data_IF_643065674404
#
_entry.id   IF_643065674404
#
_cell.length_a   1.000
_cell.length_b   1.000
_cell.length_c   1.000
_cell.angle_alpha   90.00
_cell.angle_beta   90.00
_cell.angle_gamma   90.00
#
_symmetry.space_group_name_H-M   'P 1'
#
loop_
_entity.id
_entity.type
_entity.pdbx_description
1 polymer ?
#
# COMPACT_ATOMS: atom_id res chain seq x y z
N UNK A 1 -27.44 12.01 -16.53
CA UNK A 1 -26.22 11.66 -16.38
C UNK A 1 -26.02 10.49 -15.82
N UNK A 2 -24.72 9.87 -16.03
CA UNK A 2 -24.48 8.74 -15.28
C UNK A 2 -23.80 8.82 -13.92
N UNK A 3 -24.06 7.99 -13.57
CA UNK A 3 -23.50 8.43 -11.91
C UNK A 3 -22.00 8.16 -11.96
N UNK A 4 -21.42 8.50 -10.81
CA UNK A 4 -19.69 8.28 -10.84
C UNK A 4 -19.58 6.93 -10.95
N UNK A 5 -20.23 5.91 -9.98
CA UNK A 5 -20.18 4.57 -9.98
C UNK A 5 -20.55 3.46 -11.56
N UNK A 6 -21.38 4.54 -12.23
CA UNK A 6 -21.26 4.00 -13.34
C UNK A 6 -20.17 3.93 -14.22
N UNK A 7 -19.66 5.68 -14.43
CA UNK A 7 -18.36 5.63 -15.42
C UNK A 7 -17.49 4.55 -14.64
N UNK A 8 -16.94 4.58 -13.49
CA UNK A 8 -16.31 3.89 -13.03
C UNK A 8 -16.09 2.32 -13.00
N UNK A 9 -17.62 1.68 -13.25
CA UNK A 9 -17.61 0.69 -13.24
C UNK A 9 -17.45 -0.38 -15.02
N UNK A 10 -17.03 0.55 -15.56
CA UNK A 10 -17.61 -0.01 -17.14
C UNK A 10 -16.17 -0.34 -17.92
N UNK A 11 -14.98 -0.73 -17.25
CA UNK A 11 -13.83 -1.39 -18.09
C UNK A 11 -14.11 -2.46 -17.74
N UNK A 12 -13.91 -3.74 -18.89
CA UNK A 12 -14.22 -4.67 -18.93
C UNK A 12 -12.89 -5.87 -18.67
N UNK A 13 -11.78 -4.83 -19.16
CA UNK A 13 -10.58 -5.20 -19.30
C UNK A 13 -9.45 -4.66 -18.34
N UNK A 14 -8.73 -5.30 -17.77
CA UNK A 14 -7.71 -4.41 -16.97
C UNK A 14 -6.83 -3.55 -17.65
N UNK A 15 -6.31 -2.60 -16.98
CA UNK A 15 -5.57 -1.34 -17.81
C UNK A 15 -3.93 -2.31 -17.85
N UNK A 16 -3.69 -2.44 -19.26
CA UNK A 16 -1.94 -2.62 -19.71
C UNK A 16 -0.92 -1.39 -18.10
N UNK A 17 0.44 -1.90 -17.86
CA UNK A 17 1.03 -1.31 -17.24
C UNK A 17 1.50 0.50 -18.35
N UNK A 18 1.73 -0.01 -19.90
CA UNK A 18 1.85 1.33 -20.49
C UNK A 18 0.82 2.02 -20.78
N UNK A 19 -0.66 1.93 -20.44
CA UNK A 19 -2.05 2.48 -19.95
C UNK A 19 -1.83 2.86 -19.05
N UNK A 20 -1.47 2.76 -17.78
CA UNK A 20 -0.80 3.16 -16.31
C UNK A 20 0.16 4.53 -16.22
N UNK A 21 1.18 4.31 -16.97
CA UNK A 21 2.06 4.75 -17.42
C UNK A 21 2.04 6.43 -18.42
N UNK A 22 0.35 6.39 -19.29
CA UNK A 22 0.24 7.30 -19.80
C UNK A 22 -1.03 7.98 -18.72
N UNK A 23 -1.71 7.92 -18.53
CA UNK A 23 -2.72 8.26 -16.94
C UNK A 23 -3.81 7.07 -16.91
N UNK A 24 -4.20 7.35 -15.97
CA UNK A 24 -4.91 6.38 -15.57
C UNK A 24 -6.44 6.95 -14.36
N UNK A 25 -7.54 7.06 -13.97
CA UNK A 25 -7.69 7.21 -12.98
C UNK A 25 -8.65 5.89 -12.34
N UNK A 26 -8.94 5.28 -11.63
CA UNK A 26 -9.78 3.89 -10.56
C UNK A 26 -9.97 4.25 -9.47
N UNK A 27 -11.19 3.48 -9.22
CA UNK A 27 -11.56 3.74 -7.64
C UNK A 27 -10.74 2.50 -6.75
N UNK A 28 -10.90 2.98 -5.46
CA UNK A 28 -10.06 2.17 -4.53
C UNK A 28 -11.16 1.59 -3.36
N UNK A 29 -11.54 0.70 -3.84
CA UNK A 29 -13.03 0.49 -3.18
C UNK A 29 -12.37 -0.66 -2.28
N UNK A 30 -11.59 -1.14 -1.81
CA UNK A 30 -11.62 -1.87 -1.20
C UNK A 30 -10.49 -2.08 -0.06
N UNK A 31 -10.34 -0.24 0.34
CA UNK A 31 -9.40 0.01 1.44
C UNK A 31 -10.63 0.47 2.45
N UNK A 32 -10.16 0.29 3.58
CA UNK A 32 -10.78 1.00 4.69
C UNK A 32 -9.86 2.28 5.76
N UNK A 33 -10.98 2.42 6.33
CA UNK A 33 -10.47 3.49 6.99
C UNK A 33 -10.51 3.79 8.11
N UNK A 34 -9.82 3.57 9.50
CA UNK A 34 -9.77 3.63 11.03
C UNK A 34 -9.51 5.30 11.14
N UNK A 35 -10.12 5.90 11.68
CA UNK A 35 -10.16 7.40 12.86
C UNK A 35 -9.89 7.06 13.41
N UNK A 36 -8.61 8.22 14.50
CA UNK A 36 -8.40 8.20 15.99
C UNK A 36 -8.68 9.46 16.58
N UNK A 37 -9.64 9.90 16.83
CA UNK A 37 -10.01 11.26 17.30
C UNK A 37 -9.84 11.30 19.25
N UNK A 38 -8.90 12.38 19.56
CA UNK A 38 -8.56 12.66 20.99
C UNK A 38 -7.37 13.12 21.04
N UNK A 39 -7.10 13.64 22.12
CA UNK A 39 -5.72 14.39 22.50
C UNK A 39 -4.75 13.60 22.55
N UNK A 40 -5.12 12.56 23.33
CA UNK A 40 -3.67 11.10 23.24
C UNK A 40 -3.55 10.06 22.16
N UNK A 41 -4.26 10.75 20.75
CA UNK A 41 -3.99 9.22 20.02
C UNK A 41 -3.06 9.47 19.10
N UNK A 42 -2.45 10.25 18.84
CA UNK A 42 -0.91 10.48 18.72
C UNK A 42 0.31 10.04 19.16
N UNK A 43 0.52 9.85 20.69
CA UNK A 43 0.95 9.43 21.50
C UNK A 43 0.77 7.88 21.86
N UNK A 44 -0.89 7.72 21.87
CA UNK A 44 -1.22 6.23 21.33
C UNK A 44 -0.58 4.99 20.70
N UNK A 45 -0.64 5.50 19.15
CA UNK A 45 -0.34 5.23 18.09
C UNK A 45 0.84 5.08 18.01
N UNK A 46 1.90 6.02 18.83
CA UNK A 46 3.31 5.85 18.42
C UNK A 46 3.97 4.83 19.31
N UNK A 47 2.97 4.62 20.36
CA UNK A 47 3.31 3.48 21.18
C UNK A 47 3.17 2.28 20.42
N UNK A 48 2.25 1.49 19.51
CA UNK A 48 2.04 0.66 18.59
C UNK A 48 2.21 0.46 17.44
N UNK A 49 2.70 1.59 16.75
CA UNK A 49 3.11 1.38 14.91
C UNK A 49 4.06 1.70 15.22
N UNK A 50 5.46 0.69 14.02
CA UNK A 50 6.18 1.06 13.56
C UNK A 50 7.50 2.36 12.85
N UNK A 51 6.23 3.29 12.87
CA UNK A 51 6.87 4.68 12.43
C UNK A 51 6.54 5.73 13.45
N UNK A 52 7.15 6.88 13.55
CA UNK A 52 6.37 8.05 14.01
C UNK A 52 5.48 8.83 13.97
N UNK A 53 4.82 8.69 15.14
CA UNK A 53 3.05 9.49 15.11
C UNK A 53 3.14 10.84 15.70
N UNK A 54 4.04 10.59 16.85
CA UNK A 54 3.90 12.54 17.59
C UNK A 54 4.07 13.41 16.60
N UNK A 55 5.35 13.60 15.98
CA UNK A 55 5.27 14.90 14.82
C UNK A 55 5.31 14.02 13.46
N UNK A 56 4.10 13.26 13.03
CA UNK A 56 3.65 13.58 11.98
C UNK A 56 3.08 14.97 11.61
N UNK A 57 3.39 15.75 10.61
CA UNK A 57 2.79 16.76 10.19
C UNK A 57 1.17 16.83 9.30
N UNK A 58 0.51 18.23 9.34
CA UNK A 58 -0.45 18.28 9.17
C UNK A 58 -0.55 18.11 7.24
N UNK A 59 0.66 18.09 6.64
CA UNK A 59 1.14 18.12 5.59
C UNK A 59 1.24 16.69 4.94
N UNK A 60 1.95 15.84 6.30
CA UNK A 60 2.73 15.02 5.90
C UNK A 60 1.71 13.39 5.78
N UNK A 61 2.58 12.51 5.32
CA UNK A 61 1.90 11.04 4.96
C UNK A 61 2.54 10.02 5.11
N UNK A 62 2.60 9.03 5.98
CA UNK A 62 3.25 7.93 6.13
C UNK A 62 2.99 6.60 6.58
N UNK A 63 3.87 5.64 5.67
CA UNK A 63 3.90 4.28 6.07
C UNK A 63 4.09 3.84 7.24
N UNK A 64 3.41 2.84 7.58
CA UNK A 64 3.29 2.32 9.35
C UNK A 64 2.84 0.84 9.01
N UNK A 65 3.67 0.44 10.08
CA UNK A 65 3.27 -1.38 10.03
C UNK A 65 2.85 -1.22 11.71
N UNK A 66 1.82 -2.55 11.78
CA UNK A 66 1.54 -2.85 13.10
C UNK A 66 1.49 -4.20 13.73
N UNK A 67 2.55 -4.36 14.26
CA UNK A 67 3.11 -5.83 14.43
C UNK A 67 2.48 -6.48 16.04
N UNK A 68 2.98 -7.64 15.71
CA UNK A 68 2.89 -9.02 16.62
C UNK A 68 3.51 -8.45 18.04
N UNK A 69 3.80 -9.13 19.11
CA UNK A 69 4.75 -9.05 20.09
C UNK A 69 6.26 -10.22 19.09
N UNK A 70 5.83 -10.45 18.30
CA UNK A 70 6.87 -11.08 17.49
C UNK A 70 7.64 -10.56 16.47
N UNK A 71 7.20 -9.56 16.51
CA UNK A 71 7.93 -8.75 14.81
C UNK A 71 6.92 -8.94 14.16
N UNK A 72 5.95 -9.79 13.54
CA UNK A 72 5.73 -9.81 12.55
C UNK A 72 4.26 -9.40 12.34
N UNK A 73 4.44 -8.62 11.23
CA UNK A 73 2.91 -7.68 11.09
C UNK A 73 1.71 -7.95 10.78
N UNK A 74 0.66 -7.51 11.73
CA UNK A 74 -0.83 -7.78 11.39
C UNK A 74 -1.55 -6.90 10.47
N UNK A 75 -0.99 -5.72 10.22
CA UNK A 75 -1.29 -4.54 8.84
C UNK A 75 -0.07 -3.90 8.54
N UNK A 76 -0.25 -3.17 7.56
CA UNK A 76 0.45 -1.77 7.01
C UNK A 76 -0.56 -1.10 6.45
N UNK A 77 0.00 0.29 6.88
CA UNK A 77 -0.75 1.49 7.05
C UNK A 77 -0.29 2.75 6.13
N UNK A 78 -1.26 3.31 5.13
CA UNK A 78 -1.16 4.54 5.00
C UNK A 78 -1.56 5.79 6.46
N UNK A 79 -0.42 6.70 6.61
CA UNK A 79 -1.00 7.25 7.79
C UNK A 79 -1.31 8.65 7.41
N UNK A 80 -1.76 8.98 8.13
CA UNK A 80 -1.95 10.75 7.99
C UNK A 80 -2.71 11.41 8.76
N UNK A 81 -2.66 12.77 9.30
CA UNK A 81 -3.77 13.37 10.20
C UNK A 81 -4.51 14.82 9.52
N UNK A 82 -5.54 15.01 9.58
CA UNK A 82 -6.15 16.86 10.20
C UNK A 82 -5.48 17.43 11.52
N UNK A 83 -6.14 18.36 11.66
CA UNK A 83 -5.93 18.96 12.85
C UNK A 83 -6.72 18.42 14.44
N UNK A 84 -7.41 17.46 14.53
CA UNK A 84 -8.50 16.45 15.28
C UNK A 84 -8.14 15.00 15.46
N UNK A 85 -7.46 14.60 13.87
CA UNK A 85 -8.18 13.47 14.01
C UNK A 85 -6.78 12.42 13.05
N UNK A 86 -6.48 11.09 13.38
CA UNK A 86 -5.28 10.43 12.42
C UNK A 86 -6.40 9.79 11.93
N UNK A 87 -5.88 9.20 10.58
CA UNK A 87 -6.15 8.09 10.16
C UNK A 87 -5.57 7.41 9.13
N UNK A 88 -5.81 5.86 9.56
CA UNK A 88 -5.29 4.56 9.26
C UNK A 88 -6.04 4.25 7.93
N UNK A 89 -5.46 4.01 6.70
CA UNK A 89 -6.17 3.64 5.73
C UNK A 89 -5.17 2.05 5.53
N UNK A 90 -5.84 0.91 5.61
CA UNK A 90 -5.71 -0.42 5.23
C UNK A 90 -6.65 -1.36 4.52
N UNK A 91 -6.25 -2.40 4.05
CA UNK A 91 -7.13 -3.74 3.36
C UNK A 91 -8.54 -3.57 4.56
N UNK A 92 -10.34 -2.89 3.82
CA UNK A 92 -10.97 -3.55 4.05
C UNK A 92 -11.61 -4.67 4.59
N UNK A 93 -10.67 -5.50 4.42
CA UNK A 93 -11.26 -7.21 4.91
C UNK A 93 -10.40 -7.48 6.56
N UNK A 94 -9.37 -6.87 6.49
CA UNK A 94 -8.63 -6.89 8.03
C UNK A 94 -8.99 -5.49 8.63
N UNK A 95 -9.35 -4.69 8.43
CA UNK A 95 -10.00 -4.06 8.79
C UNK A 95 -10.65 -3.69 10.67
N UNK A 96 -12.09 -4.35 10.69
CA UNK A 96 -12.24 -4.64 11.87
C UNK A 96 -11.69 -5.43 12.53
N UNK A 97 -10.83 -6.28 12.30
CA UNK A 97 -10.35 -7.05 13.98
C UNK A 97 -8.96 -6.41 13.95
N UNK A 98 -8.66 -5.66 13.24
CA UNK A 98 -7.07 -4.73 13.70
C UNK A 98 -7.62 -3.49 14.55
N UNK A 99 -8.83 -2.65 13.79
CA UNK A 99 -9.52 -2.15 14.96
C UNK A 99 -9.57 -2.56 16.23
N UNK A 100 -10.28 -3.85 16.30
CA UNK A 100 -10.83 -4.03 17.59
C UNK A 100 -9.33 -4.49 18.29
N UNK A 101 -8.33 -5.06 17.61
CA UNK A 101 -7.17 -5.50 18.16
C UNK A 101 -6.71 -4.18 18.84
N UNK A 102 -6.20 -2.73 18.21
CA UNK A 102 -5.65 -1.91 18.50
C UNK A 102 -6.72 -0.98 20.05
N UNK A 103 -8.12 -1.08 20.00
CA UNK A 103 -9.01 -0.58 21.00
C UNK A 103 -8.80 -1.50 22.05
N UNK A 104 -8.27 -2.65 22.24
CA UNK A 104 -7.85 -3.31 23.52
C UNK A 104 -6.93 -2.53 24.18
N UNK A 105 -6.14 -1.69 23.76
CA UNK A 105 -4.65 -1.31 24.43
C UNK A 105 -5.07 -0.14 24.80
N UNK A 106 -6.42 0.66 23.77
CA UNK A 106 -6.39 2.00 24.50
C UNK A 106 -6.39 2.17 25.87
N UNK A 107 -7.31 1.07 27.28
CA UNK A 107 -7.08 1.09 28.50
C UNK A 107 -7.65 2.68 29.11
N UNK A 108 -6.73 3.58 29.43
CA UNK A 108 -6.83 4.51 30.34
C UNK A 108 -6.81 5.96 28.61
N UNK A 109 -6.09 6.04 27.87
CA UNK A 109 -5.74 6.47 26.79
C UNK A 109 -7.20 7.36 26.60
N UNK A 110 -7.05 9.10 26.23
CA UNK A 110 -7.98 9.81 25.76
C UNK A 110 -8.00 10.11 24.23
N UNK A 111 -8.49 8.78 23.81
CA UNK A 111 -8.50 8.31 22.21
C UNK A 111 -9.57 7.50 21.82
N UNK A 112 -10.34 7.78 20.97
CA UNK A 112 -11.22 7.02 20.47
C UNK A 112 -11.29 6.77 19.02
N UNK A 113 -11.51 5.39 18.56
CA UNK A 113 -10.98 4.53 17.37
C UNK A 113 -12.79 4.60 16.71
N UNK A 114 -12.58 4.95 15.44
CA UNK A 114 -14.30 4.63 14.80
C UNK A 114 -13.67 4.23 13.24
N UNK A 115 -14.83 3.63 12.46
CA UNK A 115 -14.88 3.35 10.94
C UNK A 115 -14.84 4.64 10.47
N UNK A 116 -14.01 5.13 9.71
CA UNK A 116 -14.45 5.86 9.09
C UNK A 116 -14.70 6.38 7.22
N UNK A 117 -14.67 4.87 6.81
CA UNK A 117 -14.75 4.29 5.78
C UNK A 117 -15.57 4.86 4.42
N UNK A 118 -16.77 5.01 5.30
CA UNK A 118 -18.29 5.69 4.98
C UNK A 118 -18.61 7.01 5.18
N UNK A 119 -17.24 7.97 6.23
CA UNK A 119 -18.26 8.48 6.54
C UNK A 119 -17.98 9.92 5.15
N UNK A 120 -18.86 10.42 5.42
CA UNK A 120 -19.64 11.86 3.90
C UNK A 120 -17.98 12.34 3.15
N UNK A 121 -17.32 12.54 3.86
CA UNK A 121 -15.97 12.89 3.34
C UNK A 121 -14.78 12.33 2.91
N UNK A 122 -14.98 11.11 3.35
CA UNK A 122 -14.46 9.91 2.56
C UNK A 122 -14.55 8.95 1.55
N UNK A 123 -16.04 9.30 1.30
CA UNK A 123 -17.09 7.95 1.04
C UNK A 123 -16.22 7.48 -0.51
N UNK A 124 -15.96 8.58 -1.16
CA UNK A 124 -15.03 7.81 -2.66
C UNK A 124 -13.61 8.15 -2.44
N UNK A 125 -12.66 6.87 -2.71
CA UNK A 125 -11.51 7.31 -2.80
C UNK A 125 -11.32 7.11 -4.42
N UNK A 126 -10.55 7.91 -5.17
CA UNK A 126 -9.68 7.78 -5.94
C UNK A 126 -8.62 7.35 -6.37
N UNK A 127 -7.82 6.80 -6.77
CA UNK A 127 -6.76 6.66 -6.98
C UNK A 127 -6.12 7.21 -8.95
N UNK A 128 -5.45 8.22 -8.88
CA UNK A 128 -4.57 8.63 -10.27
C UNK A 128 -3.53 8.40 -10.33
N UNK A 129 -3.09 8.29 -11.43
CA UNK A 129 -1.19 8.01 -12.25
C UNK A 129 -1.07 8.27 -13.62
N UNK A 130 0.28 8.28 -13.68
CA UNK A 130 0.91 8.48 -15.05
C UNK A 130 1.16 10.10 -15.44
N UNK A 131 1.59 10.46 -16.29
CA UNK A 131 1.89 11.17 -16.89
C UNK A 131 0.71 12.43 -17.00
N UNK A 132 -0.05 12.09 -17.26
CA UNK A 132 -1.00 12.70 -17.79
C UNK A 132 -2.03 13.20 -16.19
N UNK A 133 -1.67 12.51 -15.19
CA UNK A 133 -2.19 12.74 -13.96
C UNK A 133 -2.22 14.37 -13.23
N UNK A 134 -1.03 14.70 -13.37
CA UNK A 134 -1.53 16.22 -12.70
C UNK A 134 -1.75 16.86 -13.23
N UNK A 135 -1.85 17.68 -14.43
CA UNK A 135 -2.34 18.09 -15.44
C UNK A 135 -4.01 17.87 -15.42
N UNK A 136 -4.13 16.98 -15.08
CA UNK A 136 -5.87 16.37 -14.80
C UNK A 136 -6.57 16.66 -13.41
N UNK A 137 -5.49 16.69 -12.72
CA UNK A 137 -5.58 17.43 -11.35
C UNK A 137 -5.74 18.90 -10.55
N UNK A 138 -5.04 19.61 -12.01
CA UNK A 138 -4.87 21.35 -11.70
C UNK A 138 -5.73 22.23 -12.01
N UNK A 139 -6.95 21.66 -12.48
CA UNK A 139 -8.31 22.31 -12.58
C UNK A 139 -8.49 22.22 -10.96
N UNK A 140 -8.47 21.25 -10.39
CA UNK A 140 -9.38 21.80 -8.54
C UNK A 140 -8.24 22.04 -7.54
N UNK A 141 -6.86 21.77 -7.92
CA UNK A 141 -5.88 21.74 -6.76
C UNK A 141 -4.73 22.84 -7.22
N UNK A 142 -4.34 23.50 -6.59
CA UNK A 142 -3.19 24.22 -7.15
C UNK A 142 -2.90 25.47 -5.93
N UNK A 143 -2.13 24.69 -5.12
CA UNK A 143 -0.63 23.75 -5.59
C UNK A 143 -0.82 21.97 -5.51
N UNK A 144 -0.30 21.66 -6.54
CA UNK A 144 -0.84 20.10 -5.72
C UNK A 144 0.60 19.67 -4.59
N UNK A 145 0.31 18.48 -3.85
CA UNK A 145 1.10 17.90 -3.51
C UNK A 145 2.63 17.63 -4.16
N UNK A 146 3.66 18.27 -3.28
CA UNK A 146 4.95 18.62 -4.39
C UNK A 146 5.95 17.17 -4.22
N UNK A 147 5.39 16.37 -3.12
CA UNK A 147 6.39 15.22 -2.93
C UNK A 147 5.54 14.03 -2.38
N UNK A 148 6.34 12.53 -3.22
CA UNK A 148 5.98 10.93 -2.15
C UNK A 148 5.35 11.83 -0.81
N UNK A 149 4.10 10.86 0.10
CA UNK A 149 4.09 10.58 1.26
C UNK A 149 3.44 12.47 1.72
N UNK A 150 3.08 13.07 0.93
CA UNK A 150 2.42 14.84 1.45
C UNK A 150 1.01 14.89 0.71
N UNK A 151 0.22 15.64 1.22
CA UNK A 151 -1.35 15.99 1.22
C UNK A 151 -1.75 17.35 1.21
N UNK A 152 -2.75 17.61 0.57
CA UNK A 152 -3.11 18.93 0.89
C UNK A 152 -4.46 18.65 0.73
N UNK A 153 -5.19 19.06 2.06
CA UNK A 153 -7.10 19.31 2.88
C UNK A 153 -7.65 20.50 1.65
N UNK A 154 -8.94 20.23 0.80
CA UNK A 154 -9.23 21.19 0.27
C UNK A 154 -10.69 20.88 0.70
N UNK A 155 -11.46 21.54 -0.01
CA UNK A 155 -12.67 21.64 0.49
C UNK A 155 -13.61 20.51 -0.79
N UNK A 156 -13.15 19.88 -1.75
CA UNK A 156 -13.44 18.78 -2.78
C UNK A 156 -12.31 17.84 -2.14
N UNK A 157 -11.73 17.56 -1.01
CA UNK A 157 -11.67 16.45 -0.24
C UNK A 157 -9.85 16.49 -0.03
N UNK A 158 -9.49 15.57 0.41
CA UNK A 158 -8.10 15.01 0.89
C UNK A 158 -7.65 14.36 -0.18
N UNK A 159 -6.62 15.25 -1.16
CA UNK A 159 -5.36 14.99 -2.25
C UNK A 159 -4.19 14.60 -1.21
N UNK A 160 -3.91 13.08 -1.46
CA UNK A 160 -2.57 12.68 -0.99
C UNK A 160 -1.50 12.36 -1.99
N UNK A 161 -0.43 12.57 -2.10
CA UNK A 161 0.78 12.46 -2.85
C UNK A 161 1.10 11.00 -2.61
N UNK A 162 1.31 9.90 -3.32
CA UNK A 162 1.71 8.75 -2.68
C UNK A 162 2.85 8.34 -3.60
N UNK A 163 3.77 7.16 -3.10
CA UNK A 163 5.19 6.18 -4.28
C UNK A 163 4.72 6.81 -5.20
N UNK A 164 5.86 6.99 -6.37
CA UNK A 164 6.06 7.02 -7.54
C UNK A 164 5.50 5.73 -8.43
N UNK A 165 5.07 5.50 -9.70
CA UNK A 165 4.95 4.42 -10.24
C UNK A 165 5.07 4.58 -11.72
N UNK A 166 5.93 3.79 -12.41
CA UNK A 166 6.17 4.02 -13.90
C UNK A 166 6.57 5.03 -14.33
N UNK A 167 7.59 5.78 -13.57
CA UNK A 167 8.39 7.11 -13.57
C UNK A 167 7.47 8.43 -13.75
N UNK A 168 6.51 8.46 -13.00
CA UNK A 168 5.09 9.23 -13.07
C UNK A 168 4.20 9.35 -11.69
N UNK A 169 4.35 10.78 -11.52
CA UNK A 169 3.72 10.66 -9.68
C UNK A 169 2.17 10.07 -9.72
N UNK A 170 1.56 9.44 -9.14
CA UNK A 170 0.61 9.19 -8.10
C UNK A 170 0.25 9.87 -7.21
N UNK A 171 -1.88 9.40 -6.87
CA UNK A 171 -2.07 10.32 -6.00
C UNK A 171 -3.68 9.61 -5.82
N UNK A 172 -4.17 9.95 -4.42
CA UNK A 172 -5.40 9.07 -4.10
C UNK A 172 -5.83 10.70 -3.31
N UNK A 173 -7.33 10.60 -4.14
CA UNK A 173 -8.29 11.52 -3.79
C UNK A 173 -9.53 10.88 -3.15
N UNK A 174 -9.38 11.37 -1.93
CA UNK A 174 -10.48 10.87 -1.28
C UNK A 174 -11.39 12.81 -0.59
N UNK A 175 -13.11 12.01 -0.60
CA UNK A 175 -13.84 13.25 -1.38
C UNK A 175 -15.69 12.58 -1.16
N UNK A 176 -16.15 13.35 -1.13
CA UNK A 176 -17.51 13.04 -0.86
C UNK A 176 -17.87 12.37 -2.12
N UNK A 177 -19.15 11.65 -2.15
CA UNK A 177 -19.74 11.29 -3.15
C UNK A 177 -20.57 12.36 -4.20
N UNK A 178 -20.80 13.73 -3.57
CA UNK A 178 -21.60 14.80 -4.48
C UNK A 178 -20.28 15.63 -5.05
N UNK A 179 -18.97 15.36 -4.36
CA UNK A 179 -17.53 15.90 -5.32
C UNK A 179 -17.19 14.64 -6.52
N UNK A 180 -17.55 13.26 -6.29
CA UNK A 180 -17.08 12.60 -7.13
C UNK A 180 -18.33 12.40 -8.43
N UNK A 181 -19.50 12.91 -8.08
CA UNK A 181 -20.16 12.66 -8.86
C UNK A 181 -19.72 13.91 -10.05
N UNK A 182 -19.21 15.22 -9.47
CA UNK A 182 -18.91 16.80 -10.47
C UNK A 182 -17.44 15.90 -11.18
N UNK A 183 -16.47 15.74 -10.17
CA UNK A 183 -14.96 15.22 -11.15
C UNK A 183 -15.07 14.35 -11.46
N UNK A 184 -15.57 13.13 -11.58
CA UNK A 184 -15.50 11.61 -12.42
C UNK A 184 -16.15 12.02 -13.93
N UNK A 185 -16.66 12.56 -14.34
CA UNK A 185 -16.72 12.21 -16.01
C UNK A 185 -15.64 13.49 -16.57
N UNK A 186 -14.64 14.45 -15.94
CA UNK A 186 -13.94 15.25 -16.44
C UNK A 186 -12.51 14.12 -16.44
N UNK A 187 -12.67 13.67 -15.26
CA UNK A 187 -11.40 12.61 -15.01
C UNK A 187 -11.48 11.93 -16.16
N UNK A 188 -12.74 10.86 -16.20
CA UNK A 188 -13.03 9.80 -17.57
C UNK A 188 -12.54 10.13 -18.69
N UNK A 189 -12.70 11.49 -19.20
CA UNK A 189 -12.33 12.12 -20.19
C UNK A 189 -11.08 12.13 -20.55
N UNK A 190 -10.34 12.77 -19.60
CA UNK A 190 -8.32 12.75 -19.50
C UNK A 190 -7.63 11.23 -19.45
N UNK A 191 -8.41 10.61 -18.79
CA UNK A 191 -7.81 9.54 -18.28
C UNK A 191 -8.19 8.24 -18.45
N UNK A 192 -7.50 7.30 -18.58
CA UNK A 192 -8.28 5.80 -19.09
C UNK A 192 -8.42 5.44 -17.89
N UNK A 193 -10.16 5.32 -17.68
CA UNK A 193 -10.65 4.52 -16.29
C UNK A 193 -10.34 2.75 -16.28
N UNK A 194 -10.34 2.77 -15.14
CA UNK A 194 -9.42 1.15 -14.51
C UNK A 194 -10.10 1.02 -13.59
N UNK A 195 -10.65 -0.15 -13.36
CA UNK A 195 -11.00 -0.51 -11.78
C UNK A 195 -9.80 -0.41 -10.28
N UNK A 196 -10.36 -1.17 -9.47
CA UNK A 196 -9.77 -1.24 -8.30
C UNK A 196 -8.22 -1.80 -8.59
N UNK A 197 -8.05 -2.82 -9.45
CA UNK A 197 -7.20 -3.80 -9.67
C UNK A 197 -6.06 -3.13 -10.84
N UNK A 198 -6.52 -1.87 -11.25
CA UNK A 198 -5.08 -0.42 -12.13
C UNK A 198 -4.68 -0.20 -10.63
N UNK A 199 -5.42 -0.04 -9.68
CA UNK A 199 -4.50 0.90 -8.65
C UNK A 199 -3.80 -0.37 -8.14
N UNK A 200 -4.22 -1.13 -7.56
CA UNK A 200 -3.48 -2.40 -7.12
C UNK A 200 -1.91 -2.45 -7.70
N UNK A 201 -1.89 -2.78 -9.23
CA UNK A 201 -1.05 -3.16 -10.40
C UNK A 201 -0.21 -1.82 -10.28
N UNK A 202 -0.43 -0.40 -9.92
CA UNK A 202 0.03 0.74 -9.88
C UNK A 202 1.17 0.65 -8.21
N UNK A 203 0.68 0.23 -7.61
CA UNK A 203 0.90 -0.32 -5.70
C UNK A 203 2.17 -0.98 -6.35
N UNK A 204 1.98 -2.30 -6.92
CA UNK A 204 3.00 -3.22 -6.83
C UNK A 204 4.24 -2.70 -7.81
N UNK A 205 3.95 -2.24 -8.82
CA UNK A 205 5.34 -1.42 -9.77
C UNK A 205 5.58 -0.10 -8.56
N UNK A 206 4.98 0.25 -7.64
CA UNK A 206 5.90 1.24 -7.03
C UNK A 206 6.31 0.83 -6.09
N UNK A 207 6.48 -0.29 -5.61
CA UNK A 207 7.16 -1.46 -4.95
C UNK A 207 6.26 -1.03 -3.30
N UNK A 208 5.34 -0.75 -3.62
CA UNK A 208 4.65 -0.41 -1.94
C UNK A 208 3.42 -1.89 -1.28
N UNK A 209 4.01 -2.82 -0.82
CA UNK A 209 3.37 -4.07 -0.06
C UNK A 209 2.19 -3.14 0.89
N UNK A 210 1.38 -4.29 0.84
CA UNK A 210 0.22 -4.55 1.48
C UNK A 210 -0.04 -5.48 2.33
N UNK A 211 0.02 -5.67 3.79
CA UNK A 211 -0.67 -6.67 4.71
C UNK A 211 -2.01 -7.35 4.31
N UNK A 212 -2.58 -8.46 3.65
CA UNK A 212 -3.62 -8.94 3.27
C UNK A 212 -3.97 -9.83 4.56
N UNK A 213 -5.23 -10.21 4.53
CA UNK A 213 -5.59 -11.28 5.64
C UNK A 213 -4.97 -12.10 5.11
N UNK A 214 -4.82 -13.05 3.72
CA UNK A 214 -3.64 -14.15 3.51
C UNK A 214 -2.38 -13.82 3.75
N UNK A 215 -1.90 -12.66 4.34
CA UNK A 215 -0.63 -12.41 4.83
C UNK A 215 0.08 -12.13 5.96
N UNK A 216 -1.29 -11.73 6.70
CA UNK A 216 -0.79 -11.48 8.03
C UNK A 216 0.04 -12.55 9.18
N UNK A 217 0.80 -11.77 9.81
CA UNK A 217 2.21 -12.37 10.56
C UNK A 217 3.03 -13.52 9.71
N UNK A 218 2.81 -13.33 8.50
CA UNK A 218 3.90 -13.84 7.76
C UNK A 218 5.42 -13.28 7.91
N UNK A 219 5.46 -11.73 7.32
CA UNK A 219 6.51 -11.20 7.41
C UNK A 219 6.93 -10.18 8.61
N UNK A 220 8.38 -10.08 8.76
CA UNK A 220 8.61 -8.78 9.69
C UNK A 220 8.82 -7.36 8.31
N UNK A 221 8.88 -6.53 9.18
CA UNK A 221 9.06 -4.81 8.28
C UNK A 221 10.06 -5.12 7.24
N UNK A 222 10.94 -5.60 7.34
CA UNK A 222 12.47 -5.93 6.47
C UNK A 222 12.05 -6.86 5.31
N UNK A 223 11.44 -8.03 5.34
CA UNK A 223 11.08 -9.00 4.67
C UNK A 223 10.28 -8.42 3.22
N UNK A 224 9.52 -7.13 3.40
CA UNK A 224 8.56 -6.42 2.91
C UNK A 224 9.09 -5.07 2.70
N UNK A 225 10.44 -5.13 2.81
CA UNK A 225 10.96 -3.89 2.29
C UNK A 225 10.79 -2.43 3.53
N UNK A 226 10.25 -2.68 4.22
CA UNK A 226 9.43 -1.34 4.95
C UNK A 226 10.48 -0.34 6.15
N UNK A 227 11.72 -0.80 5.57
CA UNK A 227 12.59 0.14 6.13
C UNK A 227 13.00 0.97 5.35
N UNK A 228 13.44 0.55 3.84
CA UNK A 228 13.69 1.13 2.45
C UNK A 228 12.59 2.18 1.91
N UNK A 229 11.13 2.20 2.51
CA UNK A 229 10.20 2.50 2.48
C UNK A 229 9.86 3.42 3.44
N UNK A 230 10.67 3.88 4.76
CA UNK A 230 10.67 4.78 5.38
C UNK A 230 9.54 4.45 6.42
N UNK A 231 8.77 2.98 6.43
CA UNK A 231 7.67 2.65 7.39
C UNK A 231 8.30 2.25 8.40
N UNK A 232 9.67 1.87 8.89
CA UNK A 232 9.96 1.58 9.89
C UNK A 232 10.97 2.96 10.79
N UNK A 233 10.54 3.45 11.71
CA UNK A 233 11.33 4.64 12.52
C UNK A 233 12.44 4.03 14.01
N UNK A 234 13.57 3.72 13.58
CA UNK A 234 14.09 2.55 14.61
C UNK A 234 14.59 4.48 15.57
N UNK A 235 14.24 5.50 15.42
CA UNK A 235 14.83 6.37 16.62
C UNK A 235 13.93 6.55 17.59
N UNK A 236 12.53 5.80 16.67
CA UNK A 236 11.57 6.32 18.24
C UNK A 236 11.45 6.24 19.23
N UNK A 237 10.41 5.68 20.51
CA UNK A 237 10.29 4.71 21.61
C UNK A 237 9.46 3.75 21.08
N UNK A 238 9.54 2.97 22.15
CA UNK A 238 8.89 1.40 21.75
C UNK A 238 7.70 1.13 21.10
N UNK A 239 7.13 0.29 20.82
CA UNK A 239 6.26 -0.63 20.24
C UNK A 239 6.40 -2.01 20.06
N UNK A 240 5.09 -3.25 20.23
CA UNK A 240 4.93 -4.05 19.90
C UNK A 240 5.67 -4.88 18.91
N UNK A 241 6.95 -5.59 19.20
CA UNK A 241 8.09 -6.66 18.47
C UNK A 241 9.23 -5.93 17.88
N UNK A 242 9.25 -4.60 18.57
CA UNK A 242 10.29 -3.60 18.14
C UNK A 242 11.67 -4.22 18.34
N UNK A 243 11.73 -5.23 19.17
CA UNK A 243 13.17 -5.81 19.76
C UNK A 243 13.53 -6.73 18.30
N UNK A 244 12.48 -7.46 18.03
CA UNK A 244 12.99 -8.52 16.43
C UNK A 244 12.95 -7.48 15.30
N UNK A 245 12.40 -6.79 15.50
CA UNK A 245 12.11 -5.95 14.13
C UNK A 245 14.18 -5.02 14.29
N UNK A 246 14.53 -4.71 15.30
CA UNK A 246 15.46 -3.81 15.67
C UNK A 246 16.80 -4.78 15.29
N UNK A 247 16.50 -6.17 16.17
CA UNK A 247 17.59 -7.25 15.84
C UNK A 247 17.71 -7.62 14.61
N UNK A 248 16.68 -7.39 13.39
CA UNK A 248 16.55 -7.93 11.97
C UNK A 248 17.80 -6.49 11.53
N UNK A 249 17.81 -5.52 12.09
CA UNK A 249 18.14 -4.41 11.04
C UNK A 249 19.79 -4.47 11.96
N UNK A 250 20.15 -4.49 13.08
CA UNK A 250 21.16 -4.22 13.10
C UNK A 250 22.43 -5.42 13.56
N UNK A 251 21.66 -6.54 14.05
CA UNK A 251 22.31 -7.97 14.00
C UNK A 251 22.20 -9.27 13.56
N UNK A 252 21.17 -9.25 12.89
CA UNK A 252 20.77 -10.27 11.68
C UNK A 252 21.58 -9.48 9.94
N UNK A 253 21.85 -10.56 9.38
CA UNK A 253 22.00 -10.65 7.74
C UNK A 253 20.48 -10.87 7.39
N UNK A 254 19.94 -9.50 6.53
CA UNK A 254 18.61 -9.84 6.44
C UNK A 254 19.12 -10.90 5.03
N UNK A 255 18.29 -12.16 5.13
CA UNK A 255 18.29 -12.91 4.34
C UNK A 255 17.56 -13.01 3.29
N UNK A 256 16.01 -12.26 2.94
CA UNK A 256 14.59 -12.21 2.84
C UNK A 256 14.70 -10.97 2.60
N UNK A 257 13.92 -10.97 1.24
CA UNK A 257 13.35 -9.44 0.50
C UNK A 257 12.11 -9.60 -0.14
N UNK A 258 11.49 -8.45 -0.45
CA UNK A 258 10.71 -8.42 -1.48
C UNK A 258 10.94 -8.10 -2.75
N UNK A 259 10.59 -8.77 -3.96
CA UNK A 259 11.11 -8.13 -5.33
C UNK A 259 10.13 -7.95 -6.30
N UNK A 260 10.06 -7.48 -7.34
CA UNK A 260 9.12 -7.27 -8.54
C UNK A 260 9.14 -8.82 -10.10
N UNK A 261 8.06 -9.00 -9.61
CA UNK A 261 8.06 -10.00 -10.82
C UNK A 261 6.82 -10.17 -11.92
N UNK A 262 6.97 -10.76 -12.95
CA UNK A 262 5.63 -10.99 -13.79
C UNK A 262 5.30 -12.16 -13.84
N UNK A 263 4.48 -12.89 -13.81
CA UNK A 263 3.81 -14.85 -13.93
C UNK A 263 2.90 -14.28 -14.87
N UNK A 264 2.96 -15.56 -15.69
CA UNK A 264 1.81 -16.11 -16.59
C UNK A 264 1.19 -17.25 -15.99
N UNK A 265 0.37 -16.61 -15.10
CA UNK A 265 -0.50 -17.42 -13.91
C UNK A 265 -1.36 -16.82 -13.55
N UNK A 266 -3.06 -16.94 -13.54
CA UNK A 266 -3.74 -16.07 -13.26
C UNK A 266 -4.15 -16.55 -12.44
N UNK A 267 -3.53 -18.02 -11.71
CA UNK A 267 -3.74 -18.37 -9.96
C UNK A 267 -2.70 -17.51 -8.85
N UNK A 268 -1.59 -16.54 -9.39
CA UNK A 268 -1.04 -16.07 -8.82
C UNK A 268 -1.71 -14.90 -7.72
N UNK A 269 -1.83 -14.90 -5.87
CA UNK A 269 -2.66 -14.59 -5.61
C UNK A 269 -1.84 -14.47 -4.28
N UNK A 270 -1.91 -13.33 -3.57
CA UNK A 270 -1.52 -12.96 -2.09
C UNK A 270 -1.71 -14.43 -0.86
N UNK A 271 -0.37 -14.47 -0.53
CA UNK A 271 -0.35 -16.40 0.65
C UNK A 271 0.11 -17.27 -0.64
N UNK A 272 0.31 -17.40 -1.94
CA UNK A 272 0.66 -18.22 -2.63
C UNK A 272 2.21 -18.67 -2.48
N UNK A 273 2.41 -19.56 -2.13
CA UNK A 273 4.20 -19.91 -2.20
C UNK A 273 4.70 -19.77 -3.39
N UNK A 274 6.03 -19.61 -3.45
CA UNK A 274 6.74 -19.95 -4.55
C UNK A 274 8.21 -20.44 -4.47
N UNK A 275 8.65 -21.61 -5.01
CA UNK A 275 9.54 -22.58 -5.09
C UNK A 275 10.84 -22.37 -6.44
N UNK A 276 11.73 -22.30 -5.34
CA UNK A 276 13.37 -22.51 -6.56
C UNK A 276 13.79 -23.99 -7.13
N UNK A 277 13.94 -23.36 -7.96
CA UNK A 277 13.90 -25.10 -8.33
C UNK A 277 15.26 -25.49 -8.34
N UNK A 278 16.32 -25.11 -7.86
CA UNK A 278 17.05 -25.41 -7.08
C UNK A 278 17.20 -26.48 -5.62
N UNK A 279 15.55 -25.88 -5.06
CA UNK A 279 15.17 -26.92 -3.37
C UNK A 279 13.75 -26.88 -3.88
N UNK A 280 13.40 -27.63 -4.96
CA UNK A 280 11.84 -28.25 -4.64
C UNK A 280 11.04 -28.44 -3.54
N UNK A 281 11.59 -29.29 -2.61
CA UNK A 281 10.82 -29.25 -1.65
C UNK A 281 10.19 -28.40 -0.29
N UNK A 282 10.65 -27.61 -0.94
CA UNK A 282 10.39 -26.50 0.41
C UNK A 282 10.42 -25.00 -0.11
N UNK A 283 9.20 -24.00 -0.28
CA UNK A 283 8.94 -22.82 -0.51
C UNK A 283 10.18 -21.77 -0.20
N UNK A 284 10.83 -21.17 -1.28
CA UNK A 284 11.74 -20.44 -0.99
C UNK A 284 11.27 -18.34 -0.68
N UNK A 285 9.51 -18.75 -0.55
CA UNK A 285 9.14 -17.66 -0.84
C UNK A 285 7.58 -17.63 -0.67
N UNK A 286 6.98 -16.35 -0.91
CA UNK A 286 5.59 -15.94 -1.02
C UNK A 286 5.22 -14.92 -1.45
N UNK A 287 3.96 -14.86 -1.98
CA UNK A 287 3.77 -13.93 -3.10
C UNK A 287 2.94 -12.89 -1.76
N UNK A 288 3.14 -11.52 -2.22
CA UNK A 288 2.46 -10.44 -0.85
C UNK A 288 1.27 -9.81 -1.41
N UNK A 289 1.75 -8.88 -2.91
CA UNK A 289 0.58 -8.46 -3.63
C UNK A 289 0.56 -9.21 -4.83
N UNK A 290 -0.92 -9.07 -5.87
CA UNK A 290 -0.76 -9.53 -7.00
C UNK A 290 -1.96 -8.72 -7.51
N UNK A 291 -1.20 -8.44 -9.22
CA UNK A 291 -2.64 -7.71 -9.81
C UNK A 291 -2.72 -8.10 -11.39
N UNK A 292 -3.75 -7.82 -11.95
CA UNK A 292 -3.93 -8.48 -13.28
C UNK A 292 -2.76 -7.28 -13.96
N UNK A 293 -2.11 -8.03 -15.15
CA UNK A 293 -1.08 -6.90 -15.66
C UNK A 293 -1.43 -6.41 -17.41
N UNK A 294 -3.12 -6.60 -17.29
CA UNK A 294 -3.42 -6.45 -18.62
C UNK A 294 -3.06 -7.05 -19.93
N UNK A 295 -2.38 -7.80 -20.20
CA UNK A 295 -1.59 -8.53 -20.96
C UNK A 295 -1.38 -10.32 -20.79
N UNK A 296 -2.83 -10.12 -19.94
CA UNK A 296 -2.93 -11.65 -19.76
C UNK A 296 -2.29 -12.67 -18.64
N UNK A 297 -1.22 -11.61 -17.81
CA UNK A 297 -0.88 -12.35 -17.05
C UNK A 297 -1.20 -11.52 -16.05
N UNK A 298 -0.03 -11.87 -14.49
CA UNK A 298 0.06 -11.24 -12.89
C UNK A 298 0.93 -10.31 -12.77
N UNK A 299 1.08 -9.38 -12.38
CA UNK A 299 2.42 -8.74 -12.08
C UNK A 299 2.50 -8.77 -10.11
N UNK A 300 3.27 -9.30 -9.53
CA UNK A 300 3.38 -9.12 -8.02
C UNK A 300 4.44 -8.87 -7.38
N UNK A 301 4.28 -8.66 -6.47
CA UNK A 301 5.45 -8.08 -4.97
C UNK A 301 5.33 -9.75 -4.32
N UNK A 302 6.67 -10.37 -4.54
CA UNK A 302 7.10 -11.42 -3.91
C UNK A 302 7.98 -11.70 -3.05
N UNK A 303 8.16 -11.73 -1.85
CA UNK A 303 8.80 -12.15 -0.76
C UNK A 303 9.43 -13.66 -0.89
N UNK A 304 10.77 -13.57 -0.77
CA UNK A 304 11.74 -14.69 -0.87
C UNK A 304 13.22 -14.42 -0.33
N UNK A 305 14.24 -15.49 -0.27
CA UNK A 305 15.44 -15.99 -0.13
C UNK A 305 16.25 -14.86 -0.99
N UNK A 306 17.26 -14.21 -0.54
CA UNK A 306 18.12 -13.40 -1.60
C UNK A 306 18.91 -14.47 -2.45
N UNK A 307 18.95 -15.53 -2.19
CA UNK A 307 19.87 -16.90 -3.30
C UNK A 307 18.84 -16.76 -4.31
N UNK A 308 17.14 -16.96 -4.09
CA UNK A 308 16.25 -17.23 -5.04
C UNK A 308 16.51 -16.28 -5.98
N UNK A 309 16.60 -14.78 -5.00
CA UNK A 309 16.22 -13.57 -6.04
C UNK A 309 17.45 -13.71 -6.75
N UNK A 310 18.59 -13.94 -6.72
CA UNK A 310 19.65 -14.14 -7.40
C UNK A 310 19.92 -15.09 -8.61
N UNK A 311 19.45 -15.86 -7.77
CA UNK A 311 19.41 -17.41 -8.97
C UNK A 311 18.11 -16.81 -10.15
N UNK A 312 17.42 -16.34 -10.16
CA UNK A 312 16.22 -16.03 -10.95
C UNK A 312 15.55 -17.46 -11.67
N UNK A 313 15.40 -18.51 -10.62
CA UNK A 313 15.06 -19.48 -10.80
C UNK A 313 13.94 -20.12 -9.99
N UNK A 314 12.94 -19.16 -9.86
CA UNK A 314 11.47 -19.22 -9.05
C UNK A 314 9.99 -19.87 -10.20
N UNK A 315 9.62 -20.71 -9.30
CA UNK A 315 8.11 -20.76 -9.81
C UNK A 315 7.11 -20.48 -8.73
N UNK A 316 5.87 -20.49 -9.53
CA UNK A 316 4.67 -20.31 -8.45
C UNK A 316 4.08 -21.30 -8.19
N UNK A 317 3.45 -21.41 -6.45
CA UNK A 317 3.27 -22.99 -6.42
C UNK A 317 3.54 -24.27 -6.05
N UNK A 318 4.59 -24.55 -7.13
CA UNK A 318 6.30 -25.47 -7.09
C UNK A 318 6.74 -25.54 -7.51
N UNK A 319 7.45 -26.18 -7.56
CA UNK A 319 8.92 -26.56 -8.64
C UNK A 319 8.56 -26.75 -9.70
N UNK A 320 7.15 -27.17 -10.47
CA UNK A 320 7.22 -27.63 -11.54
C UNK A 320 5.69 -26.39 -12.02
N UNK A 321 5.42 -25.06 -11.64
CA UNK A 321 4.45 -24.41 -11.98
C UNK A 321 5.00 -23.24 -12.60
N UNK A 322 4.44 -21.88 -13.13
CA UNK A 322 4.54 -20.95 -13.91
C UNK A 322 5.81 -19.92 -13.21
N UNK A 323 7.10 -19.97 -14.56
CA UNK A 323 7.93 -19.08 -13.49
C UNK A 323 7.70 -17.67 -13.96
N UNK A 324 8.57 -17.15 -12.54
CA UNK A 324 8.27 -16.33 -12.25
C UNK A 324 9.33 -15.31 -13.39
N UNK A 325 9.24 -14.14 -13.78
CA UNK A 325 10.07 -13.06 -14.49
C UNK A 325 10.33 -12.28 -13.89
N UNK A 326 11.37 -12.04 -13.41
CA UNK A 326 11.75 -11.04 -12.72
C UNK A 326 12.03 -9.68 -13.39
N UNK A 327 11.54 -8.98 -12.47
CA UNK A 327 11.25 -6.91 -13.34
C UNK A 327 11.90 -6.20 -12.00
N UNK A 328 12.47 -4.87 -12.42
CA UNK A 328 13.39 -3.96 -11.78
C UNK A 328 12.12 -3.60 -10.95
N UNK A 329 12.74 -3.33 -9.46
CA UNK A 329 12.23 -2.96 -8.61
C UNK A 329 12.50 -1.26 -8.46
N UNK A 330 11.67 -0.29 -8.30
CA UNK A 330 12.05 1.15 -8.62
C UNK A 330 12.53 2.20 -7.27
N UNK A 331 13.52 1.04 -6.50
CA UNK A 331 14.20 1.61 -5.59
C UNK A 331 14.90 0.71 -5.53
N UNK A 332 16.12 0.72 -4.80
CA UNK A 332 17.71 -0.26 -5.09
C UNK A 332 17.23 -1.04 -3.42
N UNK A 333 17.41 -2.26 -3.71
CA UNK A 333 17.90 -3.51 -3.27
C UNK A 333 19.56 -4.53 -2.72
N UNK A 334 19.45 -2.99 -2.17
CA UNK A 334 21.17 -2.98 -1.57
C UNK A 334 21.50 -4.04 -0.34
N UNK A 335 22.19 -5.00 -0.53
CA UNK A 335 22.62 -5.88 0.48
C UNK A 335 23.45 -5.74 1.07
N UNK A 336 24.38 -4.25 0.72
CA UNK A 336 25.27 -3.75 1.90
C UNK A 336 24.75 -2.30 2.55
N UNK A 337 23.59 -1.93 2.53
CA UNK A 337 22.76 -1.04 3.48
C UNK A 337 22.26 -1.87 4.60
N UNK A 338 22.56 -3.37 4.75
CA UNK A 338 22.05 -4.39 5.92
C UNK A 338 23.68 -4.37 6.87
#
# INVERSE_FOLDING_TARGET
>A
MSSWNELLAQPAQPLTTTQLAVGFVAPISDQGLIALDGEESASFLHNQLTNDVEHLGLGEVRLAGYCSPKGRLLASFLMWRNETTIFLQLPREIQAPVQKRLAMFVLRAKTKLSDASESPAHQVVLGLGGGMAEEALQNWFDPLPAKPFSKVDHPLGTLIRVADAFGAPRYQWLMSAEVAQTVAPELAAKLSVGRTDAWHLSEIHAGIPQITKATQEQFVPQMINFELLGAVNFKKGCYPGQEIVARSQYLGKLKRRTTLVSIADAAAAAGVEVFATADPEQPCGMVVNAAPNGKGGIDALVEMKLAAIEAASVRLGSAGGAPLTFLDMPYVLDPLDL
#
